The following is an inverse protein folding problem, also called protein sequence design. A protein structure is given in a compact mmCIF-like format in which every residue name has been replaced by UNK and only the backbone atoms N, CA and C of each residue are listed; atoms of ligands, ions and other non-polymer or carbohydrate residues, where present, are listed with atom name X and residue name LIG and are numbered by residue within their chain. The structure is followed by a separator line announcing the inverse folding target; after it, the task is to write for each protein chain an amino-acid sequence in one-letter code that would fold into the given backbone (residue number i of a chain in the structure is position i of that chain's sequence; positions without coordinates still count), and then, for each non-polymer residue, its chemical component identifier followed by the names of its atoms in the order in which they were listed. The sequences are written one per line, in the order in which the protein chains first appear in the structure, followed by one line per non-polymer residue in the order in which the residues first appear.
data_IF_788582478812
#
_entry.id   IF_788582478812
#
_cell.length_a   1.000
_cell.length_b   1.000
_cell.length_c   1.000
_cell.angle_alpha   90.00
_cell.angle_beta   90.00
_cell.angle_gamma   90.00
#
_symmetry.space_group_name_H-M   'P 1'
#
loop_
_entity.id
_entity.type
_entity.pdbx_description
1 polymer ?
#
# COMPACT_ATOMS: atom_id res chain seq x y z
N UNK A 1 25.62 9.81 7.47
CA UNK A 1 24.71 9.87 7.16
C UNK A 1 23.79 8.16 7.32
N UNK A 2 22.92 8.28 8.42
CA UNK A 2 22.27 6.75 8.80
C UNK A 2 21.10 6.34 7.85
N UNK A 3 20.76 5.50 7.09
CA UNK A 3 19.77 4.90 6.50
C UNK A 3 19.07 4.04 7.66
N UNK A 4 17.73 4.26 7.59
CA UNK A 4 17.00 3.23 8.07
C UNK A 4 16.16 2.13 6.92
N UNK A 5 16.37 1.49 6.77
CA UNK A 5 15.52 0.74 5.64
C UNK A 5 14.54 -0.03 6.00
N UNK A 6 13.27 -0.33 5.46
CA UNK A 6 12.60 -0.90 6.12
C UNK A 6 13.00 -2.57 5.29
N UNK A 7 12.67 -3.17 6.62
CA UNK A 7 12.97 -4.77 6.22
C UNK A 7 12.09 -5.69 6.53
N UNK A 8 10.78 -4.84 6.64
CA UNK A 8 10.34 -6.35 6.59
C UNK A 8 8.34 -5.47 6.09
N UNK A 9 7.66 -6.17 5.42
CA UNK A 9 6.03 -5.61 5.40
C UNK A 9 5.26 -5.37 6.81
N UNK A 10 5.69 -5.43 8.05
CA UNK A 10 5.18 -4.99 8.79
C UNK A 10 4.75 -3.71 9.22
N UNK A 11 4.13 -2.56 9.38
CA UNK A 11 4.77 -1.13 9.62
C UNK A 11 4.48 -1.04 10.89
N UNK A 12 3.97 -1.68 11.75
CA UNK A 12 3.67 -1.34 13.28
C UNK A 12 5.20 -1.79 14.10
N UNK A 13 5.71 -2.96 13.43
CA UNK A 13 7.27 -3.62 13.52
C UNK A 13 8.29 -2.23 13.42
N UNK A 14 7.98 -2.06 12.15
CA UNK A 14 9.10 -1.28 11.76
C UNK A 14 8.92 0.02 12.14
N UNK A 15 7.76 0.90 12.83
CA UNK A 15 8.07 1.88 13.10
C UNK A 15 7.82 2.02 14.75
N UNK A 16 8.39 0.95 15.55
CA UNK A 16 8.57 0.48 16.79
C UNK A 16 10.24 0.59 16.24
N UNK A 17 10.63 -0.20 15.49
CA UNK A 17 12.28 0.19 15.36
C UNK A 17 12.93 1.36 15.01
N UNK A 18 12.36 1.90 14.45
CA UNK A 18 12.38 3.41 14.34
C UNK A 18 12.43 4.42 15.32
N UNK A 19 11.31 3.89 16.34
CA UNK A 19 10.90 4.62 17.78
C UNK A 19 12.50 4.29 18.57
N UNK A 20 12.73 3.36 18.73
CA UNK A 20 13.95 2.70 19.35
C UNK A 20 15.41 3.66 18.46
N UNK A 21 15.37 3.79 17.45
CA UNK A 21 16.70 4.29 16.64
C UNK A 21 16.56 5.40 16.60
N UNK A 22 15.30 6.80 16.86
CA UNK A 22 15.03 7.97 17.02
C UNK A 22 15.97 8.67 18.14
N UNK A 23 15.91 7.12 19.83
CA UNK A 23 16.29 7.42 20.81
C UNK A 23 15.84 8.79 21.41
N UNK A 24 14.74 9.16 21.83
CA UNK A 24 14.00 10.28 22.09
C UNK A 24 14.18 11.85 21.20
N UNK A 25 14.77 11.93 19.83
CA UNK A 25 14.78 12.67 18.90
C UNK A 25 13.65 13.29 18.35
N UNK A 26 13.36 14.24 18.54
CA UNK A 26 12.13 15.06 17.65
C UNK A 26 12.23 14.64 16.17
N UNK A 27 11.06 14.58 15.68
CA UNK A 27 10.93 13.85 14.39
C UNK A 27 9.98 15.06 13.48
N UNK A 28 10.27 15.56 12.40
CA UNK A 28 9.74 15.90 11.34
C UNK A 28 8.78 14.89 10.07
N UNK A 29 7.50 14.86 10.05
CA UNK A 29 6.99 14.06 9.27
C UNK A 29 5.98 14.35 8.19
N UNK A 30 6.51 14.86 6.88
CA UNK A 30 6.11 15.18 5.89
C UNK A 30 5.10 14.70 5.22
N UNK A 31 3.82 14.95 4.91
CA UNK A 31 2.81 13.56 4.61
C UNK A 31 1.98 14.37 3.72
N UNK A 32 0.88 13.16 3.26
CA UNK A 32 -0.70 13.77 2.60
C UNK A 32 -1.71 14.02 3.79
N UNK A 33 -2.81 14.35 3.89
CA UNK A 33 -3.44 14.22 4.43
C UNK A 33 -4.60 13.03 4.68
N UNK A 34 -4.21 11.79 3.47
CA UNK A 34 -4.20 10.48 3.91
C UNK A 34 -3.78 9.53 4.44
N UNK A 35 -2.54 10.37 5.17
CA UNK A 35 -1.55 9.20 5.83
C UNK A 35 -1.65 8.69 6.57
N UNK A 36 -1.72 7.60 7.09
CA UNK A 36 -2.11 6.18 8.11
C UNK A 36 -1.37 7.13 9.19
N UNK A 37 -0.25 7.54 9.11
CA UNK A 37 0.48 8.00 10.57
C UNK A 37 1.23 6.95 11.66
N UNK A 38 1.18 5.38 11.44
CA UNK A 38 1.59 4.04 11.40
C UNK A 38 3.13 4.99 12.55
N UNK A 39 3.65 5.50 12.03
CA UNK A 39 4.92 6.00 12.07
C UNK A 39 5.36 6.73 13.99
N UNK A 40 4.12 8.03 13.36
CA UNK A 40 3.72 9.17 14.12
C UNK A 40 3.08 8.80 15.44
N UNK A 41 2.04 7.37 15.04
CA UNK A 41 1.53 7.28 16.66
C UNK A 41 2.28 6.66 17.26
N UNK A 42 3.65 6.11 17.48
CA UNK A 42 4.22 5.47 18.50
C UNK A 42 4.81 7.16 18.97
N UNK A 43 5.05 8.41 18.68
CA UNK A 43 6.19 9.21 18.94
C UNK A 43 4.93 10.20 19.78
N UNK A 44 5.54 10.68 21.48
CA UNK A 44 4.71 11.84 21.68
C UNK A 44 4.70 13.12 21.09
N UNK A 45 3.56 13.84 21.46
CA UNK A 45 3.32 15.05 20.73
C UNK A 45 4.33 16.03 20.45
N UNK A 46 5.00 16.53 21.55
CA UNK A 46 6.10 16.99 21.91
C UNK A 46 7.41 16.92 21.23
N UNK A 47 7.20 15.66 20.60
CA UNK A 47 8.72 15.32 19.89
C UNK A 47 8.13 15.29 18.45
N UNK A 48 7.05 15.50 17.65
CA UNK A 48 6.69 15.32 16.17
C UNK A 48 6.37 16.76 15.97
N UNK A 49 6.27 16.59 14.73
CA UNK A 49 5.45 17.63 13.73
C UNK A 49 4.80 16.84 12.69
N UNK A 50 3.81 16.84 12.38
CA UNK A 50 3.33 16.26 11.34
C UNK A 50 3.23 17.70 10.15
N UNK A 51 3.64 17.73 9.42
CA UNK A 51 3.68 18.61 8.00
C UNK A 51 3.00 18.25 6.96
N UNK A 52 1.42 18.30 6.75
CA UNK A 52 0.94 18.55 5.66
C UNK A 52 1.49 18.84 4.61
N UNK A 53 2.36 18.66 3.54
CA UNK A 53 2.94 18.55 2.09
C UNK A 53 2.16 19.07 0.67
N UNK A 54 1.36 17.86 0.94
CA UNK A 54 0.35 17.81 -0.92
C UNK A 54 -0.65 17.48 0.13
N UNK A 55 -1.72 17.82 -0.74
CA UNK A 55 -3.00 16.94 -0.99
C UNK A 55 -3.16 15.71 -1.80
N UNK A 56 -3.96 14.97 -1.63
CA UNK A 56 -3.86 13.46 -2.57
C UNK A 56 -5.78 13.44 -2.60
N UNK A 57 -5.79 13.34 -4.27
CA UNK A 57 -7.06 13.83 -4.71
C UNK A 57 -7.33 12.49 -5.54
N UNK A 58 -8.28 11.81 -5.14
CA UNK A 58 -9.02 10.44 -6.52
C UNK A 58 -9.27 10.87 -8.02
N UNK A 59 -8.87 10.55 -8.65
CA UNK A 59 -9.08 10.40 -10.04
C UNK A 59 -10.28 9.55 -10.75
N UNK A 60 -11.57 10.50 -10.79
CA UNK A 60 -12.61 9.56 -11.30
C UNK A 60 -12.32 9.10 -12.46
N UNK A 61 -12.12 7.80 -12.78
CA UNK A 61 -11.38 6.97 -14.14
C UNK A 61 -12.94 6.29 -14.19
N UNK A 62 -13.27 5.73 -15.22
CA UNK A 62 -14.01 4.66 -15.31
C UNK A 62 -13.38 3.78 -16.99
N UNK A 63 -12.58 2.34 -16.00
CA UNK A 63 -11.71 2.03 -16.83
C UNK A 63 -12.16 0.37 -17.70
N UNK A 64 -11.68 -0.23 -18.83
CA UNK A 64 -11.95 -1.49 -19.26
C UNK A 64 -11.70 -2.57 -18.18
N UNK A 65 -12.61 -3.22 -18.38
CA UNK A 65 -12.11 -4.72 -17.51
C UNK A 65 -10.76 -5.30 -18.13
N UNK A 66 -10.62 -6.15 -16.71
CA UNK A 66 -9.36 -6.79 -16.92
C UNK A 66 -9.10 -8.15 -16.53
N UNK A 67 -8.05 -8.56 -16.75
CA UNK A 67 -8.04 -9.99 -16.37
C UNK A 67 -7.85 -10.14 -14.64
N UNK A 68 -6.08 -9.27 -14.53
CA UNK A 68 -5.70 -9.12 -13.50
C UNK A 68 -5.58 -7.74 -12.95
N UNK A 69 -6.06 -7.55 -11.37
CA UNK A 69 -6.14 -6.05 -11.16
C UNK A 69 -4.97 -6.60 -9.43
N UNK A 70 -3.88 -5.50 -9.87
CA UNK A 70 -2.93 -4.81 -8.56
C UNK A 70 -2.94 -4.05 -8.02
N UNK A 71 -3.31 -3.99 -6.48
CA UNK A 71 -3.38 -3.16 -6.11
C UNK A 71 -1.84 -2.92 -4.42
N UNK A 72 -1.93 -1.57 -5.05
CA UNK A 72 -0.20 -1.29 -4.07
C UNK A 72 -0.37 -0.90 -2.92
N UNK A 73 -1.52 -0.05 -2.59
CA UNK A 73 -2.12 0.30 -0.97
C UNK A 73 -3.61 0.29 -0.97
N UNK A 74 -4.22 0.52 0.16
CA UNK A 74 -5.73 0.64 0.73
C UNK A 74 -6.03 1.99 -0.17
N UNK A 75 -5.49 2.85 -0.17
CA UNK A 75 -6.34 3.63 -0.85
C UNK A 75 -6.66 3.87 -2.41
N UNK A 76 -5.49 3.14 -3.22
CA UNK A 76 -5.66 2.49 -4.10
C UNK A 76 -7.22 1.93 -4.35
N UNK A 77 -7.37 0.93 -3.64
CA UNK A 77 -8.49 -0.44 -3.32
C UNK A 77 -9.97 0.95 -3.30
N UNK A 78 -9.68 1.96 -2.11
CA UNK A 78 -10.61 2.73 -2.05
C UNK A 78 -10.98 3.90 -3.32
N UNK A 79 -10.35 4.12 -4.09
CA UNK A 79 -10.49 5.22 -5.19
C UNK A 79 -10.71 4.62 -5.98
N UNK A 80 -10.52 3.54 -6.15
CA UNK A 80 -10.77 2.20 -7.78
C UNK A 80 -12.39 1.65 -6.94
N UNK A 81 -12.56 0.57 -6.16
CA UNK A 81 -14.03 0.66 -5.93
C UNK A 81 -15.34 1.51 -5.59
N UNK A 82 -14.55 2.87 -5.49
CA UNK A 82 -15.70 4.03 -6.00
C UNK A 82 -16.27 4.32 -6.75
N UNK A 83 -15.45 4.41 -8.22
CA UNK A 83 -16.33 4.24 -9.72
C UNK A 83 -15.88 3.27 -10.74
N UNK A 84 -15.70 1.92 -9.87
CA UNK A 84 -15.39 0.74 -10.89
C UNK A 84 -15.62 -0.22 -9.90
N UNK A 85 -15.89 -1.74 -11.12
CA UNK A 85 -16.08 -2.92 -10.26
C UNK A 85 -14.89 -3.98 -10.31
N UNK A 86 -14.83 -4.86 -9.87
CA UNK A 86 -13.66 -6.20 -10.42
C UNK A 86 -14.61 -7.40 -11.06
N UNK A 87 -14.55 -7.69 -12.34
CA UNK A 87 -15.01 -8.68 -12.33
C UNK A 87 -14.70 -9.99 -11.50
N UNK A 88 -16.09 -10.93 -11.66
CA UNK A 88 -15.71 -11.84 -10.89
C UNK A 88 -14.93 -12.60 -11.07
N UNK A 89 -14.22 -12.92 -12.06
CA UNK A 89 -13.00 -14.03 -12.87
C UNK A 89 -11.83 -13.38 -13.13
N UNK A 90 -11.59 -12.22 -12.48
CA UNK A 90 -10.57 -11.25 -12.28
C UNK A 90 -9.88 -11.66 -11.49
N UNK A 91 -8.62 -11.57 -11.17
CA UNK A 91 -7.54 -12.17 -10.18
C UNK A 91 -7.28 -11.12 -9.95
N UNK A 92 -7.39 -11.00 -8.66
CA UNK A 92 -6.73 -9.81 -7.41
C UNK A 92 -5.34 -9.75 -6.93
N UNK A 93 -4.03 -9.21 -6.55
CA UNK A 93 -3.13 -9.04 -6.23
C UNK A 93 -3.02 -8.32 -5.34
N UNK A 94 -3.01 -8.27 -4.26
CA UNK A 94 -2.21 -7.41 -3.16
C UNK A 94 -0.70 -7.37 -2.67
N UNK A 95 -0.15 -6.05 -3.16
CA UNK A 95 1.05 -5.55 -2.99
C UNK A 95 1.78 -5.65 -1.16
N UNK A 96 0.95 -5.99 -0.46
CA UNK A 96 1.30 -6.09 0.88
C UNK A 96 0.00 -6.91 1.65
N UNK A 97 0.17 -6.81 2.83
CA UNK A 97 -0.73 -7.40 3.59
C UNK A 97 -1.92 -6.30 4.14
N UNK A 98 -1.40 -4.88 4.04
CA UNK A 98 -1.97 -3.91 4.42
C UNK A 98 -3.33 -3.84 3.26
N UNK A 99 -2.59 -3.79 2.07
CA UNK A 99 -4.01 -3.90 1.03
C UNK A 99 -4.75 -5.11 0.80
N UNK A 100 -4.06 -6.54 1.33
CA UNK A 100 -4.95 -7.43 1.35
C UNK A 100 -6.35 -7.35 2.27
N UNK A 101 -5.76 -6.57 3.91
CA UNK A 101 -6.79 -6.53 4.51
C UNK A 101 -8.16 -5.56 4.33
N UNK A 102 -7.44 -4.71 3.23
CA UNK A 102 -8.76 -3.75 2.88
C UNK A 102 -9.36 -4.55 1.72
N UNK A 103 -8.89 -5.19 0.56
CA UNK A 103 -9.89 -6.22 0.09
C UNK A 103 -10.59 -6.87 0.82
N UNK A 104 -10.30 -7.57 1.58
CA UNK A 104 -10.83 -8.63 2.25
C UNK A 104 -12.53 -8.01 3.01
N UNK A 105 -12.13 -6.74 3.76
CA UNK A 105 -13.33 -5.90 4.40
C UNK A 105 -14.07 -5.90 3.09
N UNK A 106 -13.66 -5.45 1.76
CA UNK A 106 -14.51 -4.91 0.52
C UNK A 106 -15.05 -6.11 0.02
N UNK A 107 -14.64 -7.51 0.99
CA UNK A 107 -15.23 -8.80 0.01
C UNK A 107 -14.84 -9.36 -0.90
N UNK A 108 -13.51 -8.61 -1.53
CA UNK A 108 -13.11 -9.29 -2.53
C UNK A 108 -12.09 -10.24 -1.91
N UNK A 109 -11.84 -11.71 -2.94
CA UNK A 109 -11.04 -12.53 -2.81
C UNK A 109 -9.63 -12.05 -3.55
N UNK A 110 -8.28 -12.26 -3.07
CA UNK A 110 -6.97 -11.99 -2.85
C UNK A 110 -6.64 -13.20 -3.56
N UNK A 111 -5.71 -13.23 -4.81
CA UNK A 111 -5.56 -14.49 -5.49
C UNK A 111 -4.02 -14.82 -4.61
N UNK A 112 -3.27 -13.31 -4.42
CA UNK A 112 -1.94 -13.27 -3.88
C UNK A 112 -1.51 -11.88 -3.21
N UNK A 113 -0.82 -12.31 -2.63
CA UNK A 113 -0.42 -11.06 -1.76
C UNK A 113 1.61 -11.32 -1.43
N UNK A 114 2.03 -10.07 -2.06
CA UNK A 114 3.18 -10.04 -2.82
C UNK A 114 4.40 -9.85 -1.48
N UNK A 115 4.26 -9.57 -0.44
CA UNK A 115 4.56 -9.57 1.13
C UNK A 115 6.18 -8.44 0.78
N UNK A 116 5.90 -7.85 0.28
CA UNK A 116 7.03 -6.69 0.10
C UNK A 116 8.48 -7.29 -0.84
N UNK A 117 8.03 -7.94 -1.63
CA UNK A 117 9.01 -8.62 -2.76
C UNK A 117 8.51 -8.45 -4.16
N UNK A 118 8.67 -6.97 -4.39
CA UNK A 118 7.86 -6.17 -5.40
C UNK A 118 7.84 -6.33 -6.40
N UNK A 119 9.11 -6.07 -6.88
CA UNK A 119 8.75 -6.28 -8.85
C UNK A 119 8.70 -7.68 -9.69
N UNK A 120 9.86 -8.64 -8.54
CA UNK A 120 10.48 -9.89 -9.10
C UNK A 120 9.43 -10.76 -9.50
N UNK A 121 8.22 -10.63 -7.83
CA UNK A 121 7.35 -11.49 -7.58
C UNK A 121 5.81 -11.35 -8.92
N UNK A 122 6.29 -9.74 -9.28
CA UNK A 122 4.99 -9.20 -10.28
C UNK A 122 5.57 -9.74 -11.32
N UNK A 123 6.62 -9.41 -12.07
CA UNK A 123 7.08 -9.99 -13.01
C UNK A 123 6.94 -11.42 -13.69
N UNK A 124 7.11 -12.24 -12.54
CA UNK A 124 7.02 -13.51 -12.46
C UNK A 124 5.23 -14.08 -12.81
N UNK A 125 4.53 -12.98 -12.05
CA UNK A 125 3.27 -13.22 -11.95
C UNK A 125 2.86 -12.68 -13.38
N UNK A 126 3.28 -11.90 -14.34
CA UNK A 126 3.30 -11.63 -15.98
C UNK A 126 3.83 -12.49 -16.63
N UNK A 127 4.94 -13.10 -16.40
CA UNK A 127 5.37 -13.82 -17.43
C UNK A 127 5.02 -15.29 -17.21
N UNK A 128 4.74 -15.61 -16.17
CA UNK A 128 4.10 -17.24 -15.88
C UNK A 128 2.69 -17.60 -16.19
N UNK A 129 1.52 -16.57 -16.59
CA UNK A 129 0.70 -16.63 -16.87
C UNK A 129 0.87 -15.92 -18.91
N UNK A 130 1.26 -17.14 -19.72
CA UNK A 130 1.43 -16.81 -21.61
C UNK A 130 0.18 -16.75 -21.62
N UNK A 131 -1.13 -16.38 -21.05
CA UNK A 131 -2.65 -16.22 -21.75
C UNK A 131 -2.72 -15.32 -22.18
N UNK A 132 -1.98 -14.16 -22.22
CA UNK A 132 -2.13 -13.12 -23.16
C UNK A 132 -3.34 -12.11 -22.35
N UNK A 133 -3.19 -12.17 -20.68
CA UNK A 133 -4.34 -11.57 -19.68
C UNK A 133 -3.58 -10.13 -19.70
N UNK A 134 -4.59 -9.11 -19.61
CA UNK A 134 -4.86 -7.73 -19.48
C UNK A 134 -4.44 -7.43 -18.06
N UNK A 135 -3.52 -6.77 -17.73
CA UNK A 135 -2.85 -6.39 -16.25
C UNK A 135 -2.97 -5.13 -16.14
N UNK A 136 -3.98 -4.49 -15.02
CA UNK A 136 -4.09 -3.18 -14.47
C UNK A 136 -3.27 -2.90 -12.93
N UNK A 137 -1.89 -2.48 -13.32
CA UNK A 137 -1.35 -2.34 -11.75
C UNK A 137 -1.08 -0.50 -11.75
#
# INVERSE_FOLDING_TARGET
MHFIAQQSDQPKLEAQKFNEWRNGRSVCFPSSQLSVGTYAALIPENEKIILTVYDTHFKNSSIQEKDIYVFSSPSNVRAFLAHNNIPANAQVVAWGSSTEQELVKKQISVAKVLNGQQQADLLCLIIYDNRGLDVLI
#
